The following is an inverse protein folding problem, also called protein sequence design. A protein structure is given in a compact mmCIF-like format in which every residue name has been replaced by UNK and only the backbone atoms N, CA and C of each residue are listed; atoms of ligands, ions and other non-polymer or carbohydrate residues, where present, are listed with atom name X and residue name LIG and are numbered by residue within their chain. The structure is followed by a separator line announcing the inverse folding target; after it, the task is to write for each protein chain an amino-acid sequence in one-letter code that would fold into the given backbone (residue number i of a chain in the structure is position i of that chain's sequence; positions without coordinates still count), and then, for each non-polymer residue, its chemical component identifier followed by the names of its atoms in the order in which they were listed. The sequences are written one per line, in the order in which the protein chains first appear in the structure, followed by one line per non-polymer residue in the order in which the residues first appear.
data_IF_943755106935
#
_entry.id   IF_943755106935
#
_cell.length_a   1.000
_cell.length_b   1.000
_cell.length_c   1.000
_cell.angle_alpha   90.00
_cell.angle_beta   90.00
_cell.angle_gamma   90.00
#
_symmetry.space_group_name_H-M   'P 1'
#
loop_
_entity.id
_entity.type
_entity.pdbx_description
1 polymer ?
#
# COMPACT_ATOMS: atom_id res chain seq x y z
N UNK A 1 33.43 -11.13 -19.74
CA UNK A 1 33.14 -9.55 -20.43
C UNK A 1 32.17 -10.00 -21.45
N UNK A 2 30.95 -9.16 -20.46
CA UNK A 2 29.29 -9.13 -20.95
C UNK A 2 29.67 -8.48 -22.51
N UNK A 3 28.92 -8.74 -23.23
CA UNK A 3 28.73 -7.70 -24.53
C UNK A 3 27.29 -6.62 -24.33
N UNK A 4 28.59 -5.47 -24.55
CA UNK A 4 27.75 -4.38 -24.48
C UNK A 4 26.32 -4.19 -25.58
N UNK A 5 24.81 -4.66 -24.88
CA UNK A 5 23.90 -4.31 -26.43
C UNK A 5 23.75 -3.30 -26.76
N UNK A 6 23.88 -3.25 -28.03
CA UNK A 6 23.28 -2.22 -28.90
C UNK A 6 22.24 -1.72 -28.92
N UNK A 7 22.25 -0.80 -28.36
CA UNK A 7 20.82 -0.16 -28.04
C UNK A 7 20.40 1.05 -29.51
N UNK A 8 19.02 0.00 -29.73
CA UNK A 8 18.42 0.95 -31.13
C UNK A 8 18.32 2.21 -30.88
N UNK A 9 18.90 3.60 -31.49
CA UNK A 9 18.83 4.55 -31.44
C UNK A 9 17.27 4.70 -31.60
N UNK A 10 16.31 4.41 -32.54
CA UNK A 10 15.00 4.52 -32.52
C UNK A 10 14.27 4.43 -31.47
N UNK A 11 14.48 3.01 -30.78
CA UNK A 11 14.14 2.89 -29.31
C UNK A 11 14.22 3.64 -28.30
N UNK A 12 15.33 4.58 -28.39
CA UNK A 12 15.96 5.71 -27.43
C UNK A 12 15.50 7.01 -28.03
N UNK A 13 14.71 7.05 -28.68
CA UNK A 13 14.08 8.36 -29.49
C UNK A 13 12.81 8.19 -29.25
N UNK A 14 11.89 6.84 -29.36
CA UNK A 14 10.75 6.67 -28.74
C UNK A 14 10.80 6.82 -27.04
N UNK A 15 11.56 6.41 -25.82
CA UNK A 15 11.43 6.48 -24.73
C UNK A 15 11.74 7.68 -24.50
N UNK A 16 12.85 8.63 -25.10
CA UNK A 16 12.78 9.96 -25.16
C UNK A 16 11.41 10.64 -25.24
N UNK A 17 10.86 10.24 -26.56
CA UNK A 17 9.31 11.29 -26.51
C UNK A 17 8.28 10.70 -25.93
N UNK A 18 8.49 9.61 -25.20
CA UNK A 18 7.34 8.93 -24.10
C UNK A 18 7.56 9.50 -23.00
N UNK A 19 8.90 9.88 -22.58
CA UNK A 19 9.26 10.71 -21.33
C UNK A 19 8.99 12.11 -21.29
N UNK A 20 9.19 12.56 -22.65
CA UNK A 20 8.88 14.47 -22.91
C UNK A 20 7.49 14.70 -22.75
N UNK A 21 6.35 13.30 -23.53
CA UNK A 21 5.34 13.51 -23.51
C UNK A 21 4.45 13.38 -22.07
N UNK A 22 5.27 12.19 -21.22
CA UNK A 22 4.80 12.14 -19.93
C UNK A 22 5.04 13.31 -19.00
N UNK A 23 5.76 14.08 -19.08
CA UNK A 23 6.52 14.81 -18.49
C UNK A 23 5.72 16.18 -18.36
N UNK A 24 5.27 15.91 -19.18
CA UNK A 24 3.38 17.66 -19.36
C UNK A 24 2.36 16.89 -19.09
N UNK A 25 1.85 15.81 -18.54
CA UNK A 25 0.85 15.83 -17.80
C UNK A 25 0.39 16.82 -16.79
N UNK A 26 -0.25 17.98 -17.40
CA UNK A 26 -0.60 19.63 -16.64
C UNK A 26 -2.27 18.61 -16.13
N UNK A 27 -2.28 18.56 -14.41
CA UNK A 27 -4.03 18.67 -13.99
C UNK A 27 -4.21 19.67 -13.97
N UNK A 28 -4.87 19.69 -15.45
CA UNK A 28 -6.00 21.28 -15.93
C UNK A 28 -6.76 21.63 -14.78
N UNK A 29 -7.60 20.60 -14.14
CA UNK A 29 -8.17 20.81 -12.85
C UNK A 29 -8.35 19.79 -11.48
N UNK A 30 -7.87 20.64 -10.61
CA UNK A 30 -7.25 19.40 -9.63
C UNK A 30 -8.79 19.33 -9.48
N UNK A 31 -9.11 18.18 -8.28
CA UNK A 31 -9.88 18.06 -7.39
C UNK A 31 -9.85 18.66 -6.10
N UNK A 32 -11.17 19.36 -5.61
CA UNK A 32 -11.09 19.87 -4.18
C UNK A 32 -10.76 19.04 -3.35
N UNK A 33 -10.28 19.33 -2.47
CA UNK A 33 -10.33 18.26 -1.15
C UNK A 33 -11.54 18.36 -0.32
N UNK A 34 -12.63 17.64 -0.41
CA UNK A 34 -13.59 17.82 0.22
C UNK A 34 -13.67 17.70 2.18
N UNK A 35 -12.61 16.69 2.68
CA UNK A 35 -12.58 16.82 3.71
C UNK A 35 -11.25 16.61 4.30
N UNK A 36 -11.07 17.10 5.39
CA UNK A 36 -9.38 16.76 6.26
C UNK A 36 -10.08 16.35 7.45
N UNK A 37 -9.49 15.27 8.17
CA UNK A 37 -9.09 14.81 9.44
C UNK A 37 -7.81 13.88 9.63
N UNK A 38 -7.65 13.97 11.31
CA UNK A 38 -6.35 13.52 11.56
C UNK A 38 -6.22 12.09 12.11
N UNK A 39 -6.06 10.84 11.35
CA UNK A 39 -5.83 9.60 11.43
C UNK A 39 -5.40 9.78 13.19
N UNK A 40 -6.36 8.79 13.77
CA UNK A 40 -6.00 8.86 15.19
C UNK A 40 -5.45 7.34 15.72
N UNK A 41 -4.54 7.21 16.71
CA UNK A 41 -3.67 5.88 16.83
C UNK A 41 -4.59 4.61 17.60
N UNK A 42 -4.43 3.55 17.60
CA UNK A 42 -5.16 2.23 18.72
C UNK A 42 -4.51 1.30 18.37
N UNK A 43 -4.40 0.69 19.41
CA UNK A 43 -4.15 -0.60 19.72
C UNK A 43 -4.62 -1.92 18.57
N UNK A 44 -4.25 -2.40 17.85
CA UNK A 44 -4.51 -3.86 17.56
C UNK A 44 -3.86 -5.20 16.92
N UNK A 45 -4.16 -6.60 17.15
CA UNK A 45 -3.32 -7.33 16.97
C UNK A 45 -2.72 -7.74 18.35
N UNK A 46 -1.67 -8.21 18.67
CA UNK A 46 -0.74 -8.18 19.84
C UNK A 46 0.25 -6.72 19.77
N UNK A 47 -0.02 -6.06 20.62
CA UNK A 47 0.82 -4.91 21.04
C UNK A 47 1.38 -4.04 20.00
N UNK A 48 0.55 -3.94 18.60
CA UNK A 48 0.85 -2.93 17.88
C UNK A 48 -0.18 -1.89 17.44
N UNK A 49 0.60 -0.35 17.15
CA UNK A 49 -0.17 0.66 17.40
C UNK A 49 -0.11 0.88 15.75
N UNK A 50 -1.61 1.32 15.39
CA UNK A 50 -1.95 1.29 14.23
C UNK A 50 -2.65 3.06 14.35
N UNK A 51 -2.77 3.95 12.80
CA UNK A 51 -3.17 5.19 12.57
C UNK A 51 -4.55 4.81 11.61
N UNK A 52 -5.34 4.65 12.31
CA UNK A 52 -6.31 4.27 11.22
C UNK A 52 -6.78 5.17 10.60
N UNK A 53 -7.51 5.38 9.13
CA UNK A 53 -8.08 6.28 8.68
C UNK A 53 -9.53 6.49 8.00
N UNK A 54 -9.38 5.32 7.29
CA UNK A 54 -10.76 5.03 6.39
C UNK A 54 -11.78 3.33 7.80
N UNK A 55 -12.61 3.47 7.72
CA UNK A 55 -12.99 2.92 8.97
C UNK A 55 -13.49 3.15 10.17
N UNK A 56 -13.03 4.55 10.35
CA UNK A 56 -13.31 5.32 11.82
C UNK A 56 -14.68 6.17 11.16
N UNK A 57 -15.13 6.74 12.56
CA UNK A 57 -16.42 7.65 12.45
C UNK A 57 -16.43 8.71 11.63
N UNK A 58 -15.07 9.32 10.73
CA UNK A 58 -15.02 10.38 10.52
C UNK A 58 -15.35 9.96 9.07
N UNK A 59 -14.63 8.69 8.95
CA UNK A 59 -15.05 8.44 7.29
C UNK A 59 -15.05 6.71 7.43
N UNK A 60 -16.65 6.54 7.59
CA UNK A 60 -16.97 5.11 7.57
C UNK A 60 -17.11 4.17 6.01
N UNK A 61 -18.10 5.05 5.51
CA UNK A 61 -18.17 4.57 4.13
C UNK A 61 -17.50 4.99 3.28
N UNK A 62 -16.15 4.70 2.60
CA UNK A 62 -15.90 4.70 1.59
C UNK A 62 -15.73 3.88 0.19
N UNK A 63 -16.46 3.57 -0.27
CA UNK A 63 -16.60 2.72 -1.66
C UNK A 63 -15.34 2.94 -2.46
N UNK A 64 -14.55 1.77 -2.82
CA UNK A 64 -14.55 0.56 -2.56
C UNK A 64 -13.54 0.07 -1.24
N UNK A 65 -13.41 0.90 -0.35
CA UNK A 65 -12.19 0.77 0.43
C UNK A 65 -12.80 1.06 2.06
N UNK A 66 -12.12 -0.11 2.49
CA UNK A 66 -13.29 -0.71 4.18
C UNK A 66 -12.23 -0.43 5.11
N UNK A 67 -10.88 -0.15 4.77
CA UNK A 67 -9.82 0.15 6.57
C UNK A 67 -8.65 0.60 5.69
N UNK A 68 -8.45 1.37 6.22
CA UNK A 68 -6.72 2.33 5.80
C UNK A 68 -5.93 2.56 6.87
N UNK A 69 -5.02 1.75 6.91
CA UNK A 69 -4.37 1.68 8.41
C UNK A 69 -2.48 1.78 8.00
N UNK A 70 -2.20 2.81 8.80
CA UNK A 70 -0.34 3.52 8.53
C UNK A 70 -0.04 2.67 10.16
N UNK A 71 0.81 1.14 9.82
CA UNK A 71 1.35 0.70 11.04
C UNK A 71 2.94 0.61 11.59
N UNK A 72 3.01 1.12 12.77
CA UNK A 72 4.78 0.44 12.89
C UNK A 72 4.66 -1.01 14.22
N UNK A 73 5.56 -1.78 13.75
CA UNK A 73 5.31 -2.82 14.86
C UNK A 73 6.66 -3.07 14.83
N UNK A 74 7.51 -3.24 16.20
CA UNK A 74 8.22 -4.10 16.28
C UNK A 74 8.18 -5.55 17.21
N UNK A 75 9.42 -6.74 16.98
CA UNK A 75 8.85 -7.90 17.18
C UNK A 75 9.38 -7.23 19.22
N UNK A 76 8.77 -8.31 20.11
CA UNK A 76 7.20 -8.89 19.78
C UNK A 76 5.96 -8.97 19.42
N UNK A 77 5.53 -7.31 18.76
CA UNK A 77 4.49 -6.31 18.75
C UNK A 77 4.17 -7.82 16.95
N UNK A 78 2.47 -7.76 16.90
CA UNK A 78 2.68 -8.04 15.27
C UNK A 78 0.46 -7.98 15.10
N UNK A 79 0.51 -8.99 14.47
CA UNK A 79 -0.57 -9.48 13.95
C UNK A 79 -0.88 -10.72 14.14
N UNK A 80 -0.76 -11.96 14.99
CA UNK A 80 -1.22 -12.99 15.40
C UNK A 80 -2.30 -13.56 14.05
N UNK A 81 -2.40 -15.06 14.20
CA UNK A 81 -3.03 -15.79 12.89
C UNK A 81 -4.81 -15.30 13.29
N UNK A 82 -5.56 -14.67 12.31
CA UNK A 82 -6.62 -14.20 12.37
C UNK A 82 -7.08 -14.33 10.84
N UNK A 83 -8.79 -14.33 10.58
CA UNK A 83 -9.31 -14.92 9.39
C UNK A 83 -9.77 -13.63 8.09
N UNK A 84 -9.74 -13.80 7.04
CA UNK A 84 -10.14 -12.68 6.38
C UNK A 84 -11.08 -13.34 5.36
N UNK A 85 -12.27 -12.74 4.88
CA UNK A 85 -13.20 -13.05 3.71
C UNK A 85 -14.12 -12.15 3.37
N UNK A 86 -14.19 -12.47 1.71
CA UNK A 86 -14.98 -11.38 1.09
C UNK A 86 -14.06 -10.08 0.56
N UNK A 87 -13.14 -9.93 0.78
CA UNK A 87 -12.30 -8.58 0.81
C UNK A 87 -10.60 -9.03 0.28
N UNK A 88 -9.85 -8.03 -0.26
CA UNK A 88 -8.52 -8.07 0.07
C UNK A 88 -7.73 -6.90 0.69
N UNK A 89 -6.97 -7.30 1.33
CA UNK A 89 -5.88 -6.99 2.39
C UNK A 89 -4.26 -6.40 1.11
N UNK A 90 -4.01 -5.57 0.88
CA UNK A 90 -2.94 -5.11 0.49
C UNK A 90 -1.87 -4.30 1.57
N UNK A 91 -0.91 -4.47 1.84
CA UNK A 91 -0.01 -4.37 2.74
C UNK A 91 1.41 -3.67 1.76
N UNK A 92 1.65 -2.74 1.95
CA UNK A 92 2.63 -1.52 1.39
C UNK A 92 3.33 -1.31 2.84
N UNK A 93 5.12 -1.80 2.33
CA UNK A 93 5.92 -1.70 3.17
C UNK A 93 7.12 -0.55 2.87
N UNK A 94 6.45 0.41 4.09
CA UNK A 94 7.67 1.95 3.86
C UNK A 94 9.03 1.79 3.66
N UNK A 95 9.17 0.74 5.03
CA UNK A 95 10.57 0.70 5.99
C UNK A 95 10.89 -0.93 5.94
N UNK A 96 11.80 -1.29 6.17
CA UNK A 96 12.58 -2.53 6.71
C UNK A 96 11.20 -4.05 6.13
N UNK A 97 11.53 -5.46 7.03
CA UNK A 97 11.13 -6.71 6.42
C UNK A 97 9.10 -6.75 7.07
N UNK A 98 8.59 -7.02 7.17
CA UNK A 98 7.18 -7.72 7.59
C UNK A 98 7.42 -9.61 7.61
N UNK A 99 7.16 -10.44 8.42
CA UNK A 99 7.14 -11.84 8.62
C UNK A 99 5.30 -11.30 8.06
N UNK A 100 4.81 -12.78 6.66
CA UNK A 100 3.80 -12.59 6.76
C UNK A 100 3.61 -14.33 6.27
N UNK A 101 2.46 -15.06 6.98
CA UNK A 101 2.37 -16.43 6.55
C UNK A 101 1.15 -16.62 6.66
N UNK A 102 0.43 -17.05 5.47
CA UNK A 102 -0.87 -17.63 5.19
C UNK A 102 -1.03 -19.00 5.69
N UNK A 103 -2.24 -19.23 6.18
CA UNK A 103 -2.37 -21.03 6.78
C UNK A 103 -2.85 -21.92 5.47
N UNK A 104 -2.74 -21.55 4.30
CA UNK A 104 -3.00 -22.27 3.32
C UNK A 104 -2.60 -23.25 3.25
N UNK A 105 -2.00 -24.07 3.80
CA UNK A 105 -0.76 -25.25 4.07
C UNK A 105 -0.49 -25.93 4.87
N UNK A 106 -1.23 -25.30 6.45
CA UNK A 106 -0.26 -26.52 7.38
C UNK A 106 -1.56 -26.58 8.64
N UNK A 107 -1.64 -27.53 8.94
CA UNK A 107 -3.15 -28.39 10.02
C UNK A 107 -3.03 -28.11 11.45
N UNK A 108 -2.49 -26.14 11.60
CA UNK A 108 -2.23 -25.47 12.65
C UNK A 108 -2.99 -24.06 12.59
N UNK A 109 -3.90 -24.25 11.38
CA UNK A 109 -5.03 -23.19 12.12
C UNK A 109 -5.83 -23.72 12.99
N UNK A 110 -5.64 -23.37 14.30
CA UNK A 110 -6.21 -23.57 15.22
C UNK A 110 -7.39 -22.77 15.65
#
# INVERSE_FOLDING_TARGET
TAPYTYIDPLACLCLAWWYLAMSTMEVKQPRQVARRFLARPQHEGAGAVVRRSIGRFELRYFDPFLVLDEFSASAPSGFPDHPHRGFETVTYMLEVRMHFRCCRSRALCS
#
